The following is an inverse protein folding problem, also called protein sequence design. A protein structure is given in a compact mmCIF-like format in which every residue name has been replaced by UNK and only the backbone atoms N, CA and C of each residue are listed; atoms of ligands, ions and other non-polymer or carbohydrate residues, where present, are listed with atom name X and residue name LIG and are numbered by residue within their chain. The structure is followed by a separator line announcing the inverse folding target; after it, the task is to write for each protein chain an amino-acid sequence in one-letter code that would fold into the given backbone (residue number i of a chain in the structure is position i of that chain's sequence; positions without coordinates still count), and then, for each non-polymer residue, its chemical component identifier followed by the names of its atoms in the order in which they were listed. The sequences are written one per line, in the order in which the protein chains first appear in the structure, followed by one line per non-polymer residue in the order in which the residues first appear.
data_IF_382345990753
#
_entry.id   IF_382345990753
#
_cell.length_a   1.000
_cell.length_b   1.000
_cell.length_c   1.000
_cell.angle_alpha   90.00
_cell.angle_beta   90.00
_cell.angle_gamma   90.00
#
_symmetry.space_group_name_H-M   'P 1'
#
loop_
_entity.id
_entity.type
_entity.pdbx_description
1 polymer ?
#
# COMPACT_ATOMS: atom_id res chain seq x y z
N UNK A 1 32.47 -49.90 -3.74
CA UNK A 1 32.59 -48.50 -4.05
C UNK A 1 30.70 -47.85 -4.26
N UNK A 2 30.47 -47.17 -2.89
CA UNK A 2 29.22 -47.04 -3.25
C UNK A 2 29.28 -45.84 -3.48
N UNK A 3 28.58 -44.99 -4.60
CA UNK A 3 28.38 -44.26 -5.16
C UNK A 3 27.07 -43.51 -4.64
N UNK A 4 26.55 -42.44 -3.71
CA UNK A 4 25.78 -41.40 -3.47
C UNK A 4 25.96 -40.60 -4.31
N UNK A 5 24.75 -40.81 -4.94
CA UNK A 5 23.96 -39.64 -5.70
C UNK A 5 23.47 -38.75 -5.08
N UNK A 6 24.31 -37.58 -4.74
CA UNK A 6 23.87 -36.44 -4.51
C UNK A 6 22.30 -35.86 -5.40
N UNK A 7 21.25 -35.83 -4.96
CA UNK A 7 20.30 -35.24 -5.80
C UNK A 7 20.37 -33.95 -4.98
N UNK A 8 21.13 -32.82 -6.12
CA UNK A 8 20.60 -31.36 -5.63
C UNK A 8 19.45 -31.20 -6.76
N UNK A 9 18.11 -31.48 -5.30
CA UNK A 9 17.23 -30.82 -5.88
C UNK A 9 17.41 -29.06 -6.16
N UNK A 10 17.29 -28.98 -7.16
CA UNK A 10 17.16 -27.43 -8.02
C UNK A 10 15.87 -27.21 -7.50
N UNK A 11 15.77 -26.37 -6.14
CA UNK A 11 14.78 -25.73 -6.54
C UNK A 11 14.89 -24.45 -7.05
N UNK A 12 14.08 -24.75 -7.94
CA UNK A 12 13.77 -23.27 -9.23
C UNK A 12 12.97 -22.37 -8.43
N UNK A 13 13.72 -21.37 -8.19
CA UNK A 13 13.29 -20.23 -7.40
C UNK A 13 12.39 -19.55 -8.95
N UNK A 14 11.20 -20.23 -8.91
CA UNK A 14 10.25 -19.45 -10.29
C UNK A 14 9.81 -18.15 -9.59
N UNK A 15 10.55 -17.31 -10.05
CA UNK A 15 10.18 -15.75 -9.29
C UNK A 15 8.82 -15.03 -9.70
N UNK A 16 7.54 -15.51 -9.00
CA UNK A 16 6.51 -15.13 -9.20
C UNK A 16 6.41 -13.84 -7.87
N UNK A 17 6.80 -12.84 -8.41
CA UNK A 17 7.33 -11.59 -7.37
C UNK A 17 5.86 -10.95 -7.49
N UNK A 18 5.43 -11.15 -6.22
CA UNK A 18 3.79 -10.67 -5.65
C UNK A 18 4.20 -10.76 -4.19
N UNK A 19 3.43 -9.83 -3.43
CA UNK A 19 3.76 -9.56 -1.82
C UNK A 19 2.00 -10.39 -0.81
N UNK A 20 2.63 -10.83 -0.35
CA UNK A 20 1.62 -11.35 0.98
C UNK A 20 1.97 -11.17 2.38
N UNK A 21 0.77 -10.41 3.19
CA UNK A 21 1.67 -10.59 4.78
C UNK A 21 1.24 -11.85 5.17
N UNK A 22 2.22 -12.44 5.57
CA UNK A 22 2.23 -13.88 6.15
C UNK A 22 2.21 -13.84 7.70
N UNK A 23 1.71 -14.54 8.53
CA UNK A 23 1.01 -14.87 9.98
C UNK A 23 0.52 -16.40 10.03
N UNK A 24 0.65 -16.89 11.44
CA UNK A 24 0.20 -18.32 11.40
C UNK A 24 -1.26 -18.36 11.64
N UNK A 25 -1.45 -17.13 11.75
CA UNK A 25 -3.37 -16.77 11.78
C UNK A 25 -3.88 -16.52 10.47
N UNK A 26 -2.89 -16.53 9.39
CA UNK A 26 -3.77 -16.27 7.74
C UNK A 26 -4.52 -17.64 7.71
N UNK A 27 -5.48 -17.00 6.73
CA UNK A 27 -6.59 -18.14 6.20
C UNK A 27 -5.18 -18.55 5.08
N UNK A 28 -5.19 -19.55 4.58
CA UNK A 28 -4.78 -20.77 3.82
C UNK A 28 -2.98 -20.73 4.08
N UNK A 29 -2.52 -20.18 5.26
CA UNK A 29 -1.14 -20.32 5.73
C UNK A 29 -0.35 -21.89 5.67
N UNK A 30 -0.81 -23.06 5.42
CA UNK A 30 -0.45 -24.41 4.85
C UNK A 30 -0.39 -24.28 3.70
N UNK A 31 -1.13 -23.80 2.90
CA UNK A 31 -1.87 -23.61 1.28
C UNK A 31 -2.99 -24.06 1.41
N UNK A 32 -3.49 -24.14 0.22
CA UNK A 32 -4.69 -24.73 -0.73
C UNK A 32 -5.02 -26.49 -0.65
N UNK A 33 -4.51 -27.20 0.20
CA UNK A 33 -4.51 -28.32 -0.21
C UNK A 33 -4.59 -29.31 1.05
N UNK A 34 -5.82 -29.75 1.34
CA UNK A 34 -6.24 -30.28 2.69
C UNK A 34 -5.35 -31.76 3.07
N UNK A 35 -5.29 -31.46 4.33
CA UNK A 35 -3.94 -32.24 5.20
C UNK A 35 -2.49 -32.44 4.55
N UNK A 36 -2.26 -31.01 4.30
CA UNK A 36 -0.69 -30.88 4.05
C UNK A 36 -0.14 -29.50 4.40
N UNK A 37 1.28 -29.47 4.98
CA UNK A 37 1.49 -28.39 4.80
C UNK A 37 2.36 -28.01 3.74
N UNK A 38 2.08 -26.32 3.30
CA UNK A 38 2.70 -26.19 2.28
C UNK A 38 3.98 -25.41 2.47
N UNK A 39 5.07 -25.60 3.02
CA UNK A 39 5.91 -24.70 3.57
C UNK A 39 6.81 -23.49 2.40
N UNK A 40 6.24 -24.20 1.41
CA UNK A 40 6.95 -23.06 -0.09
C UNK A 40 5.80 -22.72 -0.48
N UNK A 41 4.66 -22.11 0.11
CA UNK A 41 3.08 -21.51 -0.14
C UNK A 41 3.12 -20.60 -0.93
N UNK A 42 2.91 -20.09 -1.72
CA UNK A 42 2.89 -18.85 -2.77
C UNK A 42 1.12 -18.83 -3.34
N UNK A 43 0.05 -19.50 -2.75
CA UNK A 43 -1.17 -19.32 -3.16
C UNK A 43 -1.62 -18.14 -2.54
N UNK A 44 -1.22 -17.30 -1.30
CA UNK A 44 -1.90 -15.66 -0.84
C UNK A 44 -1.36 -14.43 -1.66
N UNK A 45 -0.18 -15.62 -2.22
CA UNK A 45 0.91 -13.70 -3.23
C UNK A 45 -0.07 -13.16 -4.20
N UNK A 46 -0.94 -13.98 -5.22
CA UNK A 46 -1.47 -14.27 -6.02
C UNK A 46 -2.67 -12.48 -6.44
N UNK A 47 -2.25 -11.58 -7.77
CA UNK A 47 -2.46 -10.90 -7.51
C UNK A 47 -4.41 -10.99 -7.56
N UNK A 48 -5.38 -10.14 -6.90
CA UNK A 48 -6.84 -10.39 -7.79
C UNK A 48 -7.12 -8.72 -8.65
N UNK A 49 -7.70 -9.18 -9.87
CA UNK A 49 -7.93 -8.65 -10.88
C UNK A 49 -8.69 -9.03 -11.57
N UNK A 50 -9.89 -8.43 -12.09
CA UNK A 50 -11.19 -8.50 -13.13
C UNK A 50 -11.83 -9.76 -12.55
N UNK A 51 -12.01 -9.96 -11.36
CA UNK A 51 -12.60 -11.04 -10.40
C UNK A 51 -14.13 -10.53 -10.11
N UNK A 52 -14.94 -11.53 -9.81
CA UNK A 52 -16.18 -11.24 -9.39
C UNK A 52 -16.20 -11.45 -8.10
N UNK A 53 -17.15 -10.73 -7.26
CA UNK A 53 -16.91 -10.64 -5.87
C UNK A 53 -17.04 -12.13 -5.19
N UNK A 54 -17.50 -12.87 -5.56
CA UNK A 54 -17.49 -14.51 -5.30
C UNK A 54 -16.15 -15.15 -5.09
N UNK A 55 -15.24 -14.50 -6.14
CA UNK A 55 -14.44 -15.00 -6.35
C UNK A 55 -12.87 -13.96 -5.40
N UNK A 56 -12.62 -12.72 -5.98
CA UNK A 56 -11.47 -12.37 -5.59
C UNK A 56 -12.06 -12.11 -3.81
N UNK A 57 -12.68 -12.10 -3.09
CA UNK A 57 -13.17 -11.69 -1.62
C UNK A 57 -12.06 -13.02 -0.91
N UNK A 58 -11.37 -12.43 0.02
CA UNK A 58 -10.66 -13.26 0.51
C UNK A 58 -9.93 -14.57 0.16
N UNK A 59 -9.49 -14.44 -0.94
CA UNK A 59 -9.01 -15.15 -1.90
C UNK A 59 -9.71 -16.57 -2.42
N UNK A 60 -11.16 -16.30 -2.60
CA UNK A 60 -12.29 -17.56 -2.85
C UNK A 60 -11.90 -18.13 -4.65
N UNK A 61 -11.06 -17.38 -5.01
CA UNK A 61 -10.68 -17.99 -6.62
C UNK A 61 -9.74 -19.05 -6.56
N UNK A 62 -8.99 -19.07 -5.13
CA UNK A 62 -7.72 -20.70 -5.57
C UNK A 62 -8.40 -21.12 -3.90
N UNK A 63 -9.83 -20.86 -3.29
CA UNK A 63 -10.39 -21.15 -2.02
C UNK A 63 -9.45 -20.88 -0.80
N UNK A 64 -8.28 -19.97 -0.76
CA UNK A 64 -7.95 -19.68 0.50
C UNK A 64 -8.95 -19.26 1.85
N UNK A 65 -9.88 -18.75 1.86
CA UNK A 65 -11.20 -18.69 2.79
C UNK A 65 -11.18 -19.98 2.95
N UNK A 66 -11.36 -20.85 2.49
CA UNK A 66 -11.85 -22.15 2.89
C UNK A 66 -10.58 -23.24 3.67
N UNK A 67 -9.73 -22.20 3.98
CA UNK A 67 -8.56 -23.22 4.98
C UNK A 67 -8.05 -22.24 6.03
N UNK A 68 -9.08 -21.92 7.43
CA UNK A 68 -8.67 -21.36 8.19
C UNK A 68 -7.45 -21.96 8.84
N UNK A 69 -6.78 -20.82 9.87
CA UNK A 69 -5.69 -21.30 10.52
C UNK A 69 -5.87 -22.08 11.64
N UNK A 70 -5.02 -22.62 12.41
CA UNK A 70 -5.21 -23.83 13.39
C UNK A 70 -5.70 -23.25 14.44
N UNK A 71 -6.71 -24.01 14.98
CA UNK A 71 -7.71 -23.51 16.40
C UNK A 71 -6.69 -22.85 16.81
N UNK A 72 -6.76 -21.58 18.32
CA UNK A 72 -5.94 -20.73 18.71
C UNK A 72 -4.98 -19.91 18.13
N UNK A 73 -4.62 -19.97 16.80
CA UNK A 73 -3.69 -19.29 16.48
C UNK A 73 -4.62 -17.79 16.04
N UNK A 74 -4.02 -17.06 16.57
CA UNK A 74 -4.48 -15.52 16.06
C UNK A 74 -3.75 -14.59 15.99
N UNK A 75 -3.96 -13.64 14.88
CA UNK A 75 -2.74 -12.30 15.08
C UNK A 75 -3.10 -11.71 16.34
N UNK A 76 -2.65 -11.22 17.23
CA UNK A 76 -2.59 -10.48 18.02
C UNK A 76 -2.57 -8.58 18.01
N UNK A 77 -3.66 -8.31 18.33
CA UNK A 77 -3.74 -7.02 18.35
C UNK A 77 -3.92 -5.98 19.69
N UNK A 78 -2.74 -6.06 19.69
CA UNK A 78 -2.45 -5.19 21.13
C UNK A 78 -2.43 -3.45 21.43
N UNK A 79 -4.00 -3.31 21.93
CA UNK A 79 -4.47 -2.31 21.76
C UNK A 79 -3.77 -0.99 22.49
N UNK A 80 -3.54 0.27 21.59
CA UNK A 80 -1.88 1.00 21.99
C UNK A 80 -0.43 0.44 21.59
N UNK A 81 -0.40 -0.64 20.96
CA UNK A 81 0.74 -0.26 20.40
C UNK A 81 1.12 -1.05 19.02
N UNK A 82 1.98 -2.06 19.16
CA UNK A 82 1.93 -2.75 17.85
C UNK A 82 2.27 -4.01 17.51
N UNK A 83 1.58 -4.84 16.49
CA UNK A 83 2.07 -5.96 15.84
C UNK A 83 2.89 -6.19 14.80
N UNK A 84 3.61 -7.52 14.43
CA UNK A 84 4.36 -7.30 13.30
C UNK A 84 4.13 -8.70 12.14
N UNK A 85 4.06 -8.39 11.01
CA UNK A 85 3.91 -9.49 10.14
C UNK A 85 4.90 -9.73 9.22
N UNK A 86 5.17 -10.68 8.45
CA UNK A 86 6.51 -11.13 7.28
C UNK A 86 5.36 -10.73 5.89
N UNK A 87 6.04 -9.72 5.32
CA UNK A 87 5.26 -9.47 4.30
C UNK A 87 6.50 -9.63 2.77
N UNK A 88 5.78 -11.32 2.04
CA UNK A 88 6.97 -11.28 1.53
C UNK A 88 6.00 -12.06 0.36
N UNK A 89 6.87 -12.66 -0.90
CA UNK A 89 6.68 -13.60 -2.14
C UNK A 89 5.86 -14.72 -2.10
N UNK A 90 6.80 -15.62 -0.56
CA UNK A 90 6.32 -16.67 -0.50
C UNK A 90 6.69 -17.28 0.60
N UNK A 91 6.14 -17.93 1.83
CA UNK A 91 5.86 -18.63 2.87
C UNK A 91 7.55 -19.07 2.87
N UNK A 92 7.87 -19.66 2.42
CA UNK A 92 9.32 -20.21 2.07
C UNK A 92 10.66 -19.32 2.27
N UNK A 93 10.50 -18.06 2.10
CA UNK A 93 11.41 -17.18 2.56
C UNK A 93 10.72 -15.79 3.41
N UNK A 94 9.78 -16.65 5.27
CA UNK A 94 9.92 -15.99 6.13
C UNK A 94 10.24 -16.77 7.12
N UNK A 95 10.79 -16.19 8.01
CA UNK A 95 10.67 -16.99 9.42
C UNK A 95 9.69 -18.74 10.08
N UNK A 96 8.50 -17.94 9.02
CA UNK A 96 7.60 -19.10 9.68
C UNK A 96 7.75 -20.35 8.44
N UNK A 97 8.76 -20.71 7.94
CA UNK A 97 8.93 -21.89 7.44
C UNK A 97 10.67 -22.39 7.35
N UNK A 98 10.86 -23.41 7.00
CA UNK A 98 12.14 -23.80 6.94
C UNK A 98 13.15 -23.54 7.84
N UNK A 99 12.92 -23.14 9.26
CA UNK A 99 13.71 -22.68 10.22
C UNK A 99 14.16 -21.47 10.18
N UNK A 100 13.58 -20.82 8.95
CA UNK A 100 14.08 -18.96 8.60
C UNK A 100 15.35 -19.15 8.02
N UNK A 101 15.57 -20.86 7.65
CA UNK A 101 16.43 -20.55 6.92
C UNK A 101 16.54 -19.40 5.99
N UNK A 102 15.52 -19.48 5.28
CA UNK A 102 15.89 -18.70 3.96
C UNK A 102 15.29 -17.62 4.08
N UNK A 103 15.06 -16.62 5.37
CA UNK A 103 14.48 -15.45 5.61
C UNK A 103 15.52 -14.53 5.47
N UNK A 104 15.07 -13.60 5.25
CA UNK A 104 16.43 -12.55 4.74
C UNK A 104 15.58 -11.20 5.33
N UNK A 105 16.41 -9.74 5.16
CA UNK A 105 15.49 -8.37 5.18
C UNK A 105 14.33 -8.25 4.51
N UNK A 106 14.65 -9.18 3.07
CA UNK A 106 13.66 -8.63 1.58
C UNK A 106 12.89 -9.92 1.99
N UNK A 107 11.52 -9.35 1.18
CA UNK A 107 10.47 -10.58 1.45
C UNK A 107 10.74 -11.50 -0.40
N UNK A 108 11.74 -11.80 -0.73
CA UNK A 108 12.21 -12.10 -1.92
C UNK A 108 13.25 -13.23 -1.23
N UNK A 109 13.76 -13.03 0.21
CA UNK A 109 14.46 -14.41 0.78
C UNK A 109 16.51 -13.95 0.14
N UNK A 110 15.99 -12.71 -0.49
CA UNK A 110 17.75 -12.16 -1.51
C UNK A 110 18.26 -11.37 -0.54
N UNK A 111 19.28 -10.56 -0.90
CA UNK A 111 19.52 -9.53 0.00
C UNK A 111 20.09 -8.05 -0.99
N UNK A 112 19.49 -7.66 -0.50
CA UNK A 112 19.31 -6.10 -1.69
C UNK A 112 20.47 -4.92 -0.43
N UNK A 113 20.60 -3.92 -1.66
CA UNK A 113 21.27 -2.77 -0.99
C UNK A 113 19.90 -2.05 -0.09
N UNK A 114 20.58 -0.75 1.30
CA UNK A 114 19.97 -0.13 2.47
C UNK A 114 19.02 1.16 1.06
N UNK A 115 19.96 1.06 -0.01
CA UNK A 115 19.75 2.15 -1.35
C UNK A 115 18.63 1.66 -2.26
N UNK A 116 18.04 0.76 -2.00
CA UNK A 116 17.02 -0.29 -3.15
C UNK A 116 16.34 0.24 -3.95
N UNK A 117 16.55 0.63 -5.36
CA UNK A 117 15.90 1.41 -5.95
C UNK A 117 16.00 1.08 -7.48
N UNK A 118 15.12 1.54 -8.38
CA UNK A 118 15.90 1.28 -9.96
C UNK A 118 17.06 1.99 -10.47
N UNK A 119 17.79 2.85 -9.54
CA UNK A 119 19.15 3.31 -9.97
C UNK A 119 20.20 2.14 -8.78
N UNK A 120 20.02 1.51 -8.50
CA UNK A 120 20.73 0.33 -7.20
C UNK A 120 19.90 -0.41 -7.33
N UNK A 121 20.02 -1.85 -8.25
CA UNK A 121 19.25 -2.78 -8.59
C UNK A 121 20.24 -4.00 -8.12
N UNK A 122 21.30 -3.67 -7.39
CA UNK A 122 22.31 -5.05 -7.12
C UNK A 122 22.35 -5.79 -8.14
N UNK A 123 21.75 -6.13 -9.35
CA UNK A 123 22.23 -6.64 -10.38
C UNK A 123 21.06 -7.55 -10.91
N UNK A 124 19.76 -7.14 -10.12
CA UNK A 124 18.24 -7.65 -10.25
C UNK A 124 18.18 -6.93 -11.50
N UNK A 125 17.20 -7.57 -12.38
CA UNK A 125 16.53 -6.81 -13.59
C UNK A 125 15.40 -5.90 -13.31
N UNK A 126 15.18 -4.78 -14.12
CA UNK A 126 13.80 -3.84 -13.88
C UNK A 126 12.67 -5.11 -14.23
N UNK A 127 11.91 -4.83 -13.51
CA UNK A 127 10.57 -5.24 -14.46
C UNK A 127 10.25 -4.96 -15.86
N UNK A 128 9.28 -5.32 -16.14
CA UNK A 128 8.94 -4.98 -17.95
C UNK A 128 8.25 -3.54 -17.63
N UNK A 129 7.89 -3.26 -16.65
CA UNK A 129 7.25 -1.55 -15.78
C UNK A 129 8.05 -0.65 -16.04
N UNK A 130 9.46 -1.18 -15.87
CA UNK A 130 10.83 -0.17 -15.29
C UNK A 130 10.68 0.39 -14.02
N UNK A 131 10.43 -0.58 -13.26
CA UNK A 131 9.90 -0.78 -11.63
C UNK A 131 11.31 -1.93 -11.27
N UNK A 132 11.42 -2.10 -9.80
CA UNK A 132 11.92 -2.79 -9.02
C UNK A 132 11.46 -4.04 -9.74
N UNK A 133 11.71 -5.38 -10.23
CA UNK A 133 11.48 -6.58 -10.21
C UNK A 133 11.36 -8.03 -9.11
N UNK A 134 11.96 -7.60 -8.45
CA UNK A 134 12.49 -8.55 -7.42
C UNK A 134 13.20 -8.23 -5.65
N UNK A 135 12.44 -8.10 -4.84
CA UNK A 135 10.78 -8.54 -4.61
C UNK A 135 9.95 -7.32 -5.68
N UNK A 136 9.01 -7.86 -5.78
CA UNK A 136 8.22 -6.91 -6.79
C UNK A 136 7.13 -6.16 -5.97
N UNK A 137 7.34 -5.16 -5.16
CA UNK A 137 6.79 -4.48 -4.54
C UNK A 137 5.88 -3.39 -5.34
N UNK A 138 6.13 -3.26 -6.52
CA UNK A 138 5.42 -2.31 -7.66
C UNK A 138 5.82 -1.37 -7.45
N UNK A 139 6.88 -1.14 -7.21
CA UNK A 139 7.43 0.65 -6.72
C UNK A 139 8.89 0.66 -7.55
N UNK A 140 9.49 2.00 -7.49
CA UNK A 140 10.65 2.30 -8.06
C UNK A 140 11.59 2.65 -6.92
N UNK A 141 11.48 2.66 -5.56
CA UNK A 141 12.22 2.71 -4.31
C UNK A 141 11.04 3.06 -3.31
N UNK A 142 11.60 3.55 -1.71
CA UNK A 142 10.46 3.22 -0.81
C UNK A 142 9.68 4.11 -0.94
N UNK A 143 9.99 5.22 -1.02
CA UNK A 143 9.44 6.65 -0.77
C UNK A 143 7.86 6.55 -1.92
N UNK A 144 8.13 5.86 -3.04
CA UNK A 144 7.09 5.13 -4.07
C UNK A 144 5.86 4.36 -3.65
N UNK A 145 6.52 3.31 -2.71
CA UNK A 145 5.65 2.18 -2.13
C UNK A 145 4.42 2.55 -1.74
N UNK A 146 2.98 2.12 -2.44
CA UNK A 146 1.56 2.60 -2.21
C UNK A 146 1.27 2.67 -0.65
N UNK A 147 1.68 1.77 0.15
CA UNK A 147 1.43 1.91 1.47
C UNK A 147 0.14 0.56 1.26
N UNK A 148 -0.18 -0.09 3.13
CA UNK A 148 -0.46 -1.02 3.19
C UNK A 148 -1.37 -1.02 4.52
N UNK A 149 -2.58 -1.88 4.60
CA UNK A 149 -3.55 -1.52 5.91
C UNK A 149 -3.97 -3.07 6.04
N UNK A 150 -4.40 -2.83 7.32
CA UNK A 150 -5.32 -3.96 8.32
C UNK A 150 -6.12 -3.54 8.60
N UNK A 151 -7.24 -4.07 8.04
CA UNK A 151 -9.05 -3.97 8.46
C UNK A 151 -9.41 -5.04 9.35
N UNK A 152 -10.59 -5.08 9.54
CA UNK A 152 -11.02 -5.35 11.06
C UNK A 152 -12.68 -5.85 11.06
N UNK A 153 -13.19 -6.95 11.15
CA UNK A 153 -14.53 -7.23 11.09
C UNK A 153 -15.09 -8.35 12.55
N UNK A 154 -15.85 -7.58 13.40
CA UNK A 154 -15.95 -8.04 14.70
C UNK A 154 -16.82 -9.59 14.81
N UNK A 155 -16.55 -9.85 13.12
CA UNK A 155 -17.44 -11.40 12.92
C UNK A 155 -16.64 -12.82 13.18
N UNK A 156 -16.68 -13.77 13.99
CA UNK A 156 -15.70 -14.70 13.99
C UNK A 156 -15.97 -15.35 12.62
N UNK A 157 -16.98 -15.82 12.04
CA UNK A 157 -17.20 -16.09 10.60
C UNK A 157 -16.66 -15.60 9.71
N UNK A 158 -15.96 -15.80 8.77
CA UNK A 158 -15.67 -15.29 7.51
C UNK A 158 -16.62 -15.30 6.79
N UNK A 159 -17.68 -16.08 7.04
CA UNK A 159 -18.80 -15.78 5.49
C UNK A 159 -19.40 -14.62 6.09
N UNK A 160 -19.62 -14.20 7.04
CA UNK A 160 -20.14 -12.66 7.78
C UNK A 160 -19.56 -11.51 7.33
N UNK A 161 -18.36 -11.45 7.00
CA UNK A 161 -17.26 -10.45 7.19
C UNK A 161 -17.90 -9.99 5.62
N UNK A 162 -18.43 -8.20 5.77
CA UNK A 162 -19.08 -7.41 4.32
C UNK A 162 -18.09 -6.22 4.31
N UNK A 163 -18.29 -5.71 3.40
CA UNK A 163 -17.77 -3.97 3.22
C UNK A 163 -18.50 -3.54 4.28
N UNK A 164 -19.23 -3.83 4.82
CA UNK A 164 -20.16 -2.80 5.99
C UNK A 164 -19.65 -3.00 6.87
N UNK A 165 -19.26 -4.19 7.53
CA UNK A 165 -18.32 -4.48 9.23
C UNK A 165 -16.77 -4.78 9.01
N UNK A 166 -15.95 -4.59 7.42
CA UNK A 166 -14.61 -4.45 7.40
C UNK A 166 -14.15 -3.18 7.62
N UNK A 167 -13.75 -2.97 8.78
CA UNK A 167 -13.19 -1.43 8.60
C UNK A 167 -11.79 -1.35 8.81
N UNK A 168 -11.32 -0.39 7.81
CA UNK A 168 -9.82 -0.50 8.11
C UNK A 168 -9.18 0.27 9.63
N UNK A 169 -8.49 -0.31 10.05
CA UNK A 169 -7.63 0.15 11.78
C UNK A 169 -6.19 0.96 11.41
N UNK A 170 -5.91 0.41 10.87
CA UNK A 170 -4.20 0.34 10.77
C UNK A 170 -3.60 0.46 9.68
N UNK A 171 -2.71 1.82 8.90
CA UNK A 171 -2.14 1.67 7.75
C UNK A 171 -0.59 1.83 8.27
N UNK A 172 0.17 1.35 6.96
CA UNK A 172 1.09 2.11 7.03
C UNK A 172 1.81 2.46 5.88
N UNK A 173 2.11 3.40 5.35
CA UNK A 173 3.12 3.82 3.98
C UNK A 173 3.91 3.32 3.81
N UNK A 174 4.54 3.62 2.60
CA UNK A 174 5.84 3.40 2.44
C UNK A 174 5.88 1.38 2.15
N UNK A 175 4.79 0.77 2.25
CA UNK A 175 5.23 -0.17 1.98
C UNK A 175 4.19 -1.03 0.75
N UNK A 176 4.85 -2.60 0.68
CA UNK A 176 5.52 -3.27 1.13
C UNK A 176 7.04 -2.62 0.44
N UNK A 177 7.54 -2.90 1.58
CA UNK A 177 9.41 -2.86 1.64
C UNK A 177 10.69 -3.57 2.34
N UNK A 178 10.09 -3.72 3.47
CA UNK A 178 10.87 -4.68 4.14
C UNK A 178 9.95 -6.39 4.41
N UNK A 179 10.67 -7.09 4.86
CA UNK A 179 9.93 -8.36 5.21
C UNK A 179 9.27 -8.47 6.43
N UNK A 180 9.45 -7.56 7.29
CA UNK A 180 9.21 -7.67 8.57
C UNK A 180 8.58 -6.46 8.34
N UNK A 181 7.28 -5.85 8.90
CA UNK A 181 6.65 -4.74 8.92
C UNK A 181 5.78 -4.88 10.37
N UNK A 182 5.91 -3.49 10.50
CA UNK A 182 5.22 -3.36 12.32
C UNK A 182 3.71 -2.23 11.56
N UNK A 183 2.93 -2.74 12.48
CA UNK A 183 1.30 -1.80 12.01
C UNK A 183 0.68 -1.18 13.22
N UNK A 184 0.15 -0.33 13.83
CA UNK A 184 0.19 0.33 14.73
C UNK A 184 -1.32 -0.12 15.18
N UNK A 185 -1.98 -0.15 16.48
CA UNK A 185 -2.56 -0.82 17.00
C UNK A 185 -3.68 0.40 17.50
N UNK A 186 -5.29 1.19 17.37
CA UNK A 186 -5.98 2.04 18.06
C UNK A 186 -6.15 1.99 19.57
N UNK A 187 -5.48 2.71 20.46
CA UNK A 187 -5.85 2.11 21.94
C UNK A 187 -6.90 1.50 22.03
N UNK A 188 -7.96 2.23 21.90
CA UNK A 188 -9.31 1.98 22.44
C UNK A 188 -10.43 1.37 21.20
N UNK A 189 -9.74 0.34 20.50
CA UNK A 189 -10.25 -0.94 20.11
C UNK A 189 -10.95 -1.97 20.84
N UNK A 190 -12.23 -2.41 20.77
CA UNK A 190 -13.04 -2.75 21.70
C UNK A 190 -12.49 -4.60 21.65
N UNK A 191 -12.91 -5.05 22.31
CA UNK A 191 -12.60 -6.81 22.52
C UNK A 191 -13.41 -7.63 21.26
N UNK A 192 -12.48 -8.22 20.79
CA UNK A 192 -13.21 -9.21 20.00
C UNK A 192 -14.34 -10.56 20.41
N UNK A 193 -15.12 -10.81 20.13
CA UNK A 193 -16.03 -12.57 20.66
C UNK A 193 -15.32 -13.39 20.92
N UNK A 194 -15.60 -13.83 21.34
CA UNK A 194 -14.61 -15.03 22.01
C UNK A 194 -13.71 -16.26 20.93
N UNK A 195 -14.51 -16.59 19.55
CA UNK A 195 -13.76 -17.09 18.79
C UNK A 195 -12.95 -16.22 17.76
N UNK A 196 -12.58 -14.89 18.32
CA UNK A 196 -12.16 -13.93 17.80
C UNK A 196 -13.26 -13.09 16.88
N UNK A 197 -11.89 -12.02 15.95
CA UNK A 197 -13.01 -11.73 14.90
C UNK A 197 -11.98 -12.22 13.20
N UNK A 198 -12.80 -11.47 12.50
CA UNK A 198 -11.34 -11.55 11.11
C UNK A 198 -11.02 -10.27 10.88
N UNK A 199 -9.60 -10.74 10.57
CA UNK A 199 -8.73 -9.23 10.00
C UNK A 199 -8.87 -9.12 8.45
N UNK A 200 -8.51 -8.17 7.47
CA UNK A 200 -7.77 -8.52 6.24
C UNK A 200 -6.37 -7.83 6.23
N UNK A 201 -5.39 -8.09 5.59
CA UNK A 201 -4.35 -7.45 4.94
C UNK A 201 -4.46 -6.99 3.80
N UNK A 202 -4.57 -5.91 3.22
CA UNK A 202 -4.95 -5.08 2.00
C UNK A 202 -3.99 -4.68 0.99
N UNK A 203 -3.35 -4.16 0.14
CA UNK A 203 -2.76 -3.07 -0.61
C UNK A 203 -3.28 -3.48 -2.06
N UNK A 204 -3.19 -1.92 -2.77
CA UNK A 204 -3.32 -1.78 -4.01
C UNK A 204 -1.88 -1.07 -4.16
N UNK A 205 -1.47 -2.23 -5.28
CA UNK A 205 0.00 -1.24 -6.18
C UNK A 205 0.11 0.12 -7.04
N UNK A 206 1.03 1.08 -6.74
CA UNK A 206 1.26 2.42 -7.31
C UNK A 206 2.17 2.02 -9.04
N UNK A 207 1.09 2.48 -9.84
CA UNK A 207 2.00 2.72 -11.21
C UNK A 207 2.67 1.61 -12.17
N UNK A 208 3.12 0.41 -11.28
CA UNK A 208 4.09 -0.91 -11.85
C UNK A 208 3.22 -1.92 -11.97
N UNK A 209 3.04 -2.26 -13.42
CA UNK A 209 2.13 -3.52 -13.46
C UNK A 209 0.90 -3.46 -14.08
N UNK A 210 0.16 -4.49 -14.18
CA UNK A 210 -1.43 -4.09 -14.35
C UNK A 210 -1.76 -4.11 -12.65
N UNK A 211 -2.95 -3.08 -13.01
CA UNK A 211 -3.65 -2.64 -11.96
C UNK A 211 -4.70 -3.52 -11.18
N UNK A 212 -4.28 -3.94 -10.06
CA UNK A 212 -5.12 -5.09 -9.47
C UNK A 212 -4.70 -4.79 -7.90
N UNK A 213 -5.31 -5.68 -7.18
CA UNK A 213 -5.23 -5.60 -5.81
C UNK A 213 -5.41 -6.27 -4.72
N UNK A 214 -4.79 -6.45 -3.55
CA UNK A 214 -4.05 -7.72 -3.03
C UNK A 214 -4.80 -7.83 -1.28
N UNK A 215 -5.30 -8.82 -0.84
CA UNK A 215 -6.08 -9.33 0.38
C UNK A 215 -5.67 -10.16 0.58
N UNK A 216 -5.43 -10.50 2.07
CA UNK A 216 -5.37 -12.10 2.70
C UNK A 216 -5.89 -11.69 4.04
N UNK A 217 -6.85 -12.43 4.72
CA UNK A 217 -7.64 -13.13 5.60
C UNK A 217 -7.26 -13.77 6.56
N UNK A 218 -7.13 -13.00 8.18
CA UNK A 218 -6.56 -13.40 9.17
C UNK A 218 -8.00 -13.93 9.95
N UNK A 219 -7.12 -14.73 11.46
CA UNK A 219 -7.96 -14.89 12.75
C UNK A 219 -7.56 -13.95 13.49
N UNK A 220 -8.18 -12.65 13.84
CA UNK A 220 -7.48 -11.83 14.91
C UNK A 220 -7.86 -11.76 16.02
N UNK A 221 -7.47 -11.30 17.38
CA UNK A 221 -7.74 -10.55 18.62
C UNK A 221 -7.36 -9.74 19.33
N UNK A 222 -8.01 -8.53 19.53
CA UNK A 222 -7.85 -7.30 20.18
C UNK A 222 -7.47 -7.72 21.48
N UNK A 223 -6.13 -7.50 22.27
CA UNK A 223 -5.21 -7.77 23.47
C UNK A 223 -5.46 -6.36 24.32
N UNK A 224 -5.46 -6.60 25.38
CA UNK A 224 -6.00 -5.50 26.52
C UNK A 224 -6.80 -4.23 26.23
N UNK A 225 -7.93 -4.73 25.55
CA UNK A 225 -8.87 -3.91 25.50
C UNK A 225 -9.63 -3.60 26.41
N UNK A 226 -9.58 -1.98 26.19
CA UNK A 226 -10.25 -1.36 27.58
C UNK A 226 -11.40 -0.69 27.57
N UNK A 227 -11.78 -0.37 26.50
CA UNK A 227 -12.99 -0.14 25.42
C UNK A 227 -13.95 -0.77 25.31
N UNK A 228 -15.37 -0.56 25.46
CA UNK A 228 -16.58 -0.94 24.68
C UNK A 228 -16.88 -0.20 23.53
N UNK A 229 -16.25 0.61 23.07
CA UNK A 229 -17.26 1.62 22.14
C UNK A 229 -16.63 0.90 20.91
N UNK A 230 -18.42 0.36 20.08
CA UNK A 230 -17.70 -0.09 18.36
C UNK A 230 -17.14 0.73 17.64
N UNK A 231 -17.43 -0.41 16.72
CA UNK A 231 -15.99 0.25 15.34
C UNK A 231 -17.35 0.76 14.73
N UNK A 232 -16.94 2.24 14.06
CA UNK A 232 -18.49 3.03 13.73
C UNK A 232 -18.84 2.12 12.30
N UNK A 233 -19.41 2.03 11.27
CA UNK A 233 -19.86 1.70 10.34
C UNK A 233 -19.17 2.31 8.70
N UNK A 234 -18.10 1.42 8.46
CA UNK A 234 -17.43 2.23 7.74
C UNK A 234 -17.52 2.71 6.53
N UNK A 235 -17.44 3.46 5.81
CA UNK A 235 -18.05 4.06 4.14
C UNK A 235 -16.77 4.32 3.88
N UNK A 236 -17.16 4.07 1.99
CA UNK A 236 -16.51 3.93 0.90
C UNK A 236 -15.20 5.31 1.16
N UNK A 237 -14.38 5.35 0.56
CA UNK A 237 -13.39 5.91 0.49
C UNK A 237 -13.61 6.89 -0.45
N UNK A 238 -12.73 7.52 -0.78
CA UNK A 238 -12.95 8.84 -2.15
C UNK A 238 -11.23 9.25 -2.59
N UNK A 239 -10.79 9.65 -3.44
CA UNK A 239 -9.80 9.88 -3.93
C UNK A 239 -10.02 11.40 -3.48
N UNK A 240 -9.35 12.16 -2.66
CA UNK A 240 -9.16 13.36 -2.37
C UNK A 240 -7.98 14.17 -1.98
N UNK A 241 -6.62 13.36 -3.34
CA UNK A 241 -5.79 14.32 -3.15
C UNK A 241 -5.53 15.51 -2.89
N UNK A 242 -6.28 15.91 -4.09
CA UNK A 242 -6.14 17.42 -4.18
C UNK A 242 -6.95 18.51 -3.14
N UNK A 243 -7.19 17.83 -2.55
CA UNK A 243 -8.40 18.24 -1.03
C UNK A 243 -9.04 17.37 0.21
N UNK A 244 -8.03 16.90 1.02
CA UNK A 244 -8.00 16.18 2.03
C UNK A 244 -9.50 16.66 2.96
N UNK A 245 -10.10 17.79 2.72
CA UNK A 245 -11.06 18.40 3.72
C UNK A 245 -12.37 17.64 3.34
N UNK A 246 -11.99 17.07 1.73
CA UNK A 246 -13.57 16.29 0.48
C UNK A 246 -12.87 14.77 0.95
N UNK A 247 -11.91 13.88 1.94
CA UNK A 247 -12.01 13.02 2.44
C UNK A 247 -12.79 12.19 2.88
N UNK A 248 -13.41 10.80 2.49
CA UNK A 248 -14.68 10.39 3.38
C UNK A 248 -13.92 10.39 4.60
N UNK A 249 -14.84 10.69 6.33
CA UNK A 249 -14.45 10.78 7.18
C UNK A 249 -14.65 9.89 8.47
N UNK A 250 -14.11 9.53 9.67
CA UNK A 250 -14.66 8.49 10.58
C UNK A 250 -14.17 7.22 9.59
N UNK A 251 -14.97 6.47 9.94
CA UNK A 251 -14.08 4.43 9.72
C UNK A 251 -14.28 4.38 7.68
N UNK A 252 -13.56 3.95 7.52
CA UNK A 252 -13.29 3.46 6.52
C UNK A 252 -13.61 2.34 5.79
N UNK A 253 -14.27 1.94 4.50
CA UNK A 253 -14.12 0.80 4.18
C UNK A 253 -12.46 0.33 3.58
N UNK A 254 -12.04 -0.99 3.20
CA UNK A 254 -11.01 -1.55 2.20
C UNK A 254 -11.50 -1.03 0.95
N UNK A 255 -10.21 -0.71 -0.17
CA UNK A 255 -10.29 -0.46 -1.26
C UNK A 255 -10.69 -1.76 -2.32
N UNK A 256 -11.20 -1.49 -3.09
CA UNK A 256 -12.20 -2.67 -3.78
C UNK A 256 -11.88 -1.62 -5.02
N UNK A 257 -11.02 -2.19 -6.15
CA UNK A 257 -10.59 -1.70 -7.42
C UNK A 257 -10.16 -2.26 -8.29
N UNK A 258 -10.57 -2.28 -9.34
CA UNK A 258 -10.26 -2.87 -10.78
C UNK A 258 -10.77 -4.71 -11.09
N UNK A 259 -11.93 -4.66 -10.40
CA UNK A 259 -12.65 -6.08 -10.28
C UNK A 259 -14.04 -6.03 -11.28
N UNK A 260 -14.54 -7.09 -11.77
CA UNK A 260 -15.61 -7.42 -12.28
C UNK A 260 -16.73 -6.62 -11.79
N UNK A 261 -16.50 -7.00 -10.17
CA UNK A 261 -18.14 -6.89 -9.31
C UNK A 261 -17.76 -6.04 -8.23
N UNK A 262 -18.51 -5.50 -7.70
CA UNK A 262 -17.95 -4.78 -6.27
C UNK A 262 -16.99 -3.64 -5.90
N UNK A 263 -16.57 -2.83 -6.94
CA UNK A 263 -15.61 -1.71 -6.82
C UNK A 263 -16.69 -0.65 -5.64
N UNK A 264 -15.48 -0.43 -4.99
CA UNK A 264 -16.29 0.50 -4.06
C UNK A 264 -15.66 1.98 -4.36
N UNK A 265 -14.10 1.86 -4.77
CA UNK A 265 -13.92 3.43 -5.79
C UNK A 265 -13.53 3.35 -7.10
N UNK A 266 -13.69 4.49 -7.92
CA UNK A 266 -13.29 4.54 -9.25
C UNK A 266 -12.28 5.66 -9.69
N UNK A 267 -11.45 5.54 -9.90
CA UNK A 267 -10.47 6.79 -10.71
C UNK A 267 -10.22 7.38 -11.89
N UNK A 268 -9.76 8.22 -12.16
CA UNK A 268 -9.21 8.63 -13.48
C UNK A 268 -8.21 9.84 -13.56
N UNK A 269 -8.07 9.87 -14.97
CA UNK A 269 -7.06 10.99 -15.11
C UNK A 269 -5.76 10.70 -14.08
N UNK A 270 -5.12 12.26 -13.84
CA UNK A 270 -3.35 11.94 -13.26
C UNK A 270 -3.74 12.70 -11.62
N UNK A 271 -3.06 11.87 -10.94
CA UNK A 271 -2.07 12.55 -9.58
C UNK A 271 -1.43 13.57 -9.56
N UNK A 272 -1.60 14.34 -8.87
CA UNK A 272 -0.59 15.30 -8.36
C UNK A 272 0.62 15.17 -9.05
N UNK A 273 1.03 14.05 -8.76
CA UNK A 273 2.63 13.24 -9.30
C UNK A 273 2.72 13.32 -10.95
N UNK A 274 1.84 13.52 -11.71
CA UNK A 274 1.68 13.45 -13.22
C UNK A 274 1.31 11.87 -13.70
N UNK A 275 1.40 11.35 -13.01
CA UNK A 275 1.02 9.35 -12.60
C UNK A 275 -0.50 9.05 -13.32
N UNK A 276 -0.96 8.21 -13.86
CA UNK A 276 -2.34 7.59 -13.77
C UNK A 276 -2.69 7.69 -12.05
N UNK A 277 -3.70 7.80 -11.34
CA UNK A 277 -4.29 7.61 -10.84
C UNK A 277 -4.33 6.10 -10.04
N UNK A 278 -3.98 5.70 -9.04
CA UNK A 278 -3.94 4.25 -8.65
C UNK A 278 -4.41 4.85 -6.78
N UNK A 279 -5.71 4.12 -6.69
CA UNK A 279 -6.26 4.05 -5.37
C UNK A 279 -5.41 3.53 -4.59
N UNK A 280 -5.09 4.27 -3.10
CA UNK A 280 -4.18 3.18 -2.32
C UNK A 280 -3.82 3.61 -1.07
N UNK A 281 -3.62 2.51 -0.09
CA UNK A 281 -3.57 3.25 1.64
C UNK A 281 -2.72 3.91 2.04
N UNK A 282 -2.99 5.34 1.54
CA UNK A 282 -2.51 6.92 2.43
C UNK A 282 -3.33 7.90 1.73
N UNK A 283 -2.54 8.75 1.77
CA UNK A 283 -3.09 10.46 2.03
C UNK A 283 -3.95 10.95 0.78
N UNK A 284 -4.13 9.99 -0.51
CA UNK A 284 -4.57 10.16 -1.28
C UNK A 284 -6.14 9.74 -1.62
N UNK A 285 -6.06 8.91 -0.52
CA UNK A 285 -8.14 8.37 -0.24
C UNK A 285 -7.93 9.03 1.01
N UNK A 286 -7.14 9.91 2.23
CA UNK A 286 -7.61 9.98 3.29
C UNK A 286 -7.15 8.87 4.23
N UNK A 287 -6.42 8.21 4.25
CA UNK A 287 -5.84 7.29 4.84
C UNK A 287 -4.68 7.66 5.85
N UNK A 288 -4.61 7.88 6.83
CA UNK A 288 -3.41 8.35 7.80
C UNK A 288 -2.14 7.40 8.18
N UNK A 289 -1.13 7.84 8.16
CA UNK A 289 0.20 6.36 8.52
C UNK A 289 -0.24 6.11 9.75
N UNK A 290 0.06 4.93 10.10
CA UNK A 290 -0.24 4.45 11.70
C UNK A 290 -1.32 4.14 11.87
N UNK A 291 -1.98 4.26 13.41
CA UNK A 291 -3.17 4.37 14.05
C UNK A 291 -4.47 4.75 12.99
N UNK A 292 -5.31 3.76 12.34
CA UNK A 292 -6.32 4.63 11.95
C UNK A 292 -7.53 5.17 13.21
N UNK A 293 -7.23 6.28 13.50
CA UNK A 293 -7.74 7.26 14.65
C UNK A 293 -9.50 7.50 14.38
N UNK A 294 -9.47 7.14 13.40
CA UNK A 294 -11.41 7.81 12.69
C UNK A 294 -12.15 6.52 12.90
N UNK A 295 -11.38 5.14 13.29
CA UNK A 295 -12.38 3.96 13.27
C UNK A 295 -13.59 3.99 13.95
N UNK A 296 -13.43 4.58 15.36
CA UNK A 296 -14.48 4.30 16.53
C UNK A 296 -15.46 5.55 16.27
N UNK A 297 -16.57 5.52 17.21
CA UNK A 297 -17.14 6.33 16.91
C UNK A 297 -17.45 7.50 17.63
N UNK A 298 -17.01 8.08 17.32
CA UNK A 298 -16.80 9.68 18.44
C UNK A 298 -18.58 10.08 18.02
N UNK A 299 -19.55 9.31 18.74
CA UNK A 299 -20.86 10.26 19.11
C UNK A 299 -20.45 11.84 19.47
N UNK A 300 -20.92 12.60 18.41
CA UNK A 300 -20.70 13.78 19.31
C UNK A 300 -20.26 14.47 20.46
N UNK A 301 -18.78 15.30 19.82
CA UNK A 301 -18.73 16.91 20.18
C UNK A 301 -17.43 17.24 19.79
N UNK A 302 -17.63 18.40 18.58
CA UNK A 302 -16.81 19.12 18.19
C UNK A 302 -16.78 20.10 19.30
N UNK A 303 -15.65 19.95 21.04
CA UNK A 303 -16.08 20.78 20.96
C UNK A 303 -14.67 21.73 20.64
N UNK A 304 -15.12 23.00 19.79
CA UNK A 304 -13.89 24.11 19.52
C UNK A 304 -13.76 24.34 20.81
N UNK A 305 -12.39 24.06 21.43
CA UNK A 305 -11.74 24.93 22.23
C UNK A 305 -11.04 26.34 21.93
N UNK A 306 -12.56 27.05 21.35
CA UNK A 306 -12.14 28.79 21.77
C UNK A 306 -12.63 29.23 23.04
N UNK A 307 -11.21 29.15 23.85
CA UNK A 307 -11.70 30.03 25.39
C UNK A 307 -10.17 30.77 25.73
N UNK A 308 -10.04 32.10 25.98
CA UNK A 308 -9.13 32.96 25.72
C UNK A 308 -8.34 33.18 27.07
N UNK A 309 -6.86 32.86 26.89
CA UNK A 309 -6.29 32.95 28.04
C UNK A 309 -6.05 34.34 28.06
N UNK A 310 -6.52 34.53 29.67
CA UNK A 310 -6.49 35.74 30.20
C UNK A 310 -5.47 36.58 30.91
N UNK A 311 -5.20 37.64 31.15
CA UNK A 311 -3.67 37.56 31.66
C UNK A 311 -3.07 37.61 33.18
N UNK A 312 -1.93 36.98 32.91
CA UNK A 312 -1.33 37.53 34.08
C UNK A 312 -0.03 38.46 33.86
N UNK A 313 0.00 39.54 34.08
CA UNK A 313 0.79 40.67 34.01
C UNK A 313 1.68 41.21 35.44
N UNK A 314 3.17 40.82 35.49
CA UNK A 314 3.64 40.82 37.00
C UNK A 314 4.20 42.30 36.54
N UNK A 315 4.12 43.03 36.77
CA UNK A 315 4.61 44.59 37.21
C UNK A 315 6.38 44.54 37.63
N UNK A 316 7.23 45.16 36.66
CA UNK A 316 8.06 45.97 36.34
C UNK A 316 8.53 47.19 36.36
N UNK A 317 8.19 48.09 36.93
CA UNK A 317 9.11 49.96 36.47
C UNK A 317 9.84 50.50 35.72
N UNK A 318 9.36 51.54 34.81
CA UNK A 318 9.90 52.76 34.71
C UNK A 318 11.67 52.95 34.29
N UNK A 319 11.53 53.23 32.89
CA UNK A 319 12.15 54.42 32.53
C UNK A 319 11.70 54.99 30.96
N UNK A 320 12.07 56.25 30.78
CA UNK A 320 11.42 57.04 29.61
C UNK A 320 12.68 57.53 28.38
N UNK A 321 12.04 57.10 27.32
CA UNK A 321 12.97 57.71 25.79
C UNK A 321 13.96 58.39 25.81
N UNK A 322 14.69 58.83 24.20
CA UNK A 322 13.86 59.39 23.05
C UNK A 322 14.35 58.46 21.78
N UNK A 323 13.97 59.68 20.36
CA UNK A 323 13.52 58.51 19.43
C UNK A 323 14.64 58.94 18.32
N UNK A 324 14.52 58.21 17.47
CA UNK A 324 14.71 58.90 15.60
C UNK A 324 15.23 57.67 14.80
N UNK A 325 15.34 57.65 13.08
CA UNK A 325 14.84 58.11 12.27
C UNK A 325 14.26 56.90 11.62
N UNK A 326 13.16 57.16 10.83
CA UNK A 326 12.63 57.84 9.22
C UNK A 326 13.72 57.52 7.76
N UNK A 327 13.16 56.71 7.20
CA UNK A 327 13.37 56.31 5.35
C UNK A 327 14.97 55.99 5.18
N UNK A 328 14.97 55.38 4.15
CA UNK A 328 14.60 55.57 2.83
C UNK A 328 15.35 54.26 1.83
N UNK A 329 14.05 53.62 1.16
CA UNK A 329 13.79 53.63 -0.34
C UNK A 329 14.06 52.16 -0.85
N UNK A 330 13.17 51.49 -1.67
CA UNK A 330 11.89 51.67 -2.73
C UNK A 330 13.04 51.56 -3.92
N UNK A 331 12.78 51.25 -4.71
CA UNK A 331 12.95 50.75 -6.39
C UNK A 331 13.63 49.12 -6.54
N UNK A 332 13.16 48.30 -7.07
CA UNK A 332 12.39 48.56 -8.57
C UNK A 332 11.07 47.01 -9.14
N UNK A 333 10.96 47.03 -10.20
CA UNK A 333 9.52 46.62 -10.38
C UNK A 333 9.41 45.13 -11.14
N UNK A 334 8.00 44.32 -11.12
CA UNK A 334 7.25 43.85 -11.97
C UNK A 334 7.70 42.75 -12.84
N UNK A 335 7.41 41.52 -12.37
CA UNK A 335 7.32 39.82 -13.43
C UNK A 335 6.00 39.83 -13.98
N UNK A 336 6.08 40.27 -14.46
CA UNK A 336 4.36 39.29 -15.66
C UNK A 336 4.91 38.32 -16.63
N UNK A 337 4.55 37.50 -16.69
CA UNK A 337 4.79 36.12 -17.34
C UNK A 337 4.57 36.36 -18.92
N UNK A 338 5.27 35.89 -19.92
CA UNK A 338 5.19 36.02 -21.60
C UNK A 338 3.54 35.10 -21.88
N UNK A 339 3.63 36.32 -23.07
CA UNK A 339 2.57 35.78 -24.27
C UNK A 339 2.69 34.92 -25.41
N UNK A 340 1.43 34.24 -25.75
CA UNK A 340 1.69 32.88 -26.45
C UNK A 340 2.46 33.28 -27.66
N UNK A 341 2.84 34.33 -28.16
CA UNK A 341 3.83 34.30 -29.56
C UNK A 341 4.84 33.69 -29.32
N UNK A 342 5.69 33.12 -28.43
CA UNK A 342 7.14 32.82 -27.81
C UNK A 342 6.87 31.58 -28.10
N UNK A 343 6.29 31.12 -27.61
CA UNK A 343 6.38 29.42 -27.78
C UNK A 343 6.63 28.75 -29.22
N UNK A 344 5.78 29.11 -30.06
CA UNK A 344 5.74 28.78 -31.44
C UNK A 344 7.07 28.88 -32.32
N UNK A 345 8.08 29.89 -31.87
CA UNK A 345 8.95 30.02 -32.60
C UNK A 345 10.43 29.03 -32.06
N UNK A 346 9.97 28.53 -30.80
CA UNK A 346 10.98 27.39 -30.58
C UNK A 346 10.51 26.23 -30.46
N UNK A 347 9.50 25.84 -30.74
CA UNK A 347 8.69 24.81 -31.19
C UNK A 347 9.20 24.55 -32.93
N UNK A 348 9.32 25.69 -33.82
CA UNK A 348 9.48 25.69 -34.95
C UNK A 348 11.42 25.25 -35.03
N UNK A 349 12.35 25.94 -34.35
CA UNK A 349 13.80 25.87 -34.64
C UNK A 349 14.10 24.42 -33.94
N UNK A 350 13.21 23.72 -32.67
CA UNK A 350 13.40 22.15 -32.48
C UNK A 350 12.90 20.91 -33.64
N UNK A 351 12.37 21.23 -34.42
CA UNK A 351 11.71 20.85 -35.65
C UNK A 351 12.77 20.84 -37.01
N UNK A 352 13.14 21.59 -36.75
CA UNK A 352 14.89 21.99 -37.48
C UNK A 352 15.68 21.14 -37.48
N UNK A 353 15.72 20.59 -36.34
CA UNK A 353 17.11 20.45 -35.66
C UNK A 353 17.24 18.66 -35.71
N UNK A 354 15.79 18.32 -35.86
CA UNK A 354 15.92 16.76 -36.18
C UNK A 354 15.44 16.23 -37.17
N UNK A 355 15.16 16.65 -38.40
CA UNK A 355 15.20 16.40 -40.09
C UNK A 355 16.61 16.14 -40.01
N UNK A 356 17.79 16.87 -39.93
CA UNK A 356 18.89 16.91 -40.36
C UNK A 356 20.17 15.85 -40.47
N UNK A 357 19.75 15.48 -38.92
CA UNK A 357 20.38 13.56 -38.94
C UNK A 357 19.69 12.72 -38.43
N UNK A 358 19.75 12.26 -39.63
CA UNK A 358 19.20 10.23 -39.69
C UNK A 358 18.40 10.16 -41.36
N UNK A 359 19.04 10.17 -42.65
CA UNK A 359 18.32 9.24 -43.36
C UNK A 359 18.35 8.02 -43.78
N UNK A 360 18.66 7.09 -43.10
CA UNK A 360 18.70 5.55 -43.00
C UNK A 360 17.96 4.81 -41.61
N UNK A 361 16.81 4.33 -41.67
CA UNK A 361 16.02 3.02 -41.08
C UNK A 361 14.73 2.73 -41.31
N UNK A 362 14.21 3.69 -42.46
CA UNK A 362 12.54 3.69 -42.29
C UNK A 362 12.19 2.72 -43.58
N UNK A 363 13.49 2.35 -44.65
CA UNK A 363 13.38 1.86 -45.63
C UNK A 363 12.71 -0.01 -45.49
N UNK A 364 13.01 -0.81 -44.59
CA UNK A 364 13.35 -1.90 -44.33
C UNK A 364 11.68 -2.82 -43.21
N UNK A 365 11.25 -1.62 -43.27
CA UNK A 365 9.54 -2.52 -42.30
C UNK A 365 8.40 -2.41 -43.38
N UNK A 366 8.18 -1.72 -44.74
CA UNK A 366 7.45 -1.54 -45.43
C UNK A 366 7.79 -2.33 -46.61
N UNK A 367 8.39 -3.31 -46.91
CA UNK A 367 8.36 -4.66 -47.78
C UNK A 367 7.78 -5.78 -47.29
N UNK A 368 7.69 -6.31 -46.45
CA UNK A 368 7.21 -7.52 -45.65
C UNK A 368 5.67 -7.84 -45.16
N UNK A 369 5.09 -7.12 -45.67
CA UNK A 369 3.68 -6.75 -45.65
C UNK A 369 2.40 -6.99 -46.85
N UNK A 370 3.47 -7.11 -48.39
CA UNK A 370 2.72 -7.28 -49.02
C UNK A 370 2.84 -8.55 -49.80
N UNK A 371 3.23 -10.06 -49.77
CA UNK A 371 3.66 -10.91 -50.06
C UNK A 371 2.64 -12.34 -49.58
N UNK A 372 1.85 -12.28 -48.53
CA UNK A 372 0.89 -13.27 -48.28
C UNK A 372 -0.72 -12.52 -48.91
N UNK A 373 -1.02 -12.74 -50.23
CA UNK A 373 -2.64 -12.69 -50.20
C UNK A 373 -2.29 -13.11 -51.99
N UNK A 374 -2.21 -14.31 -52.26
CA UNK A 374 -2.38 -15.29 -53.22
C UNK A 374 -2.76 -16.65 -52.80
#
# INVERSE_FOLDING_TARGET
MTLKFLVLSSLALLTNAHMAAFHKAMYCFNGTASGQVNYNNDDPVSPLWMLKKSDYWFHHVNQCDDFPPAPGDFLELPAGSSFTVEVAANRGVTSLSFNGQFATDWGDGGNHPNDYSVANLAGAPLSSSGCIGNPNMHTQNQSMAAGTAFAISYQSDISQVTMDNLAVFTVRYNTPWKRVTSYDVPKDMPACPADGCTCAWVWIPNGCGEPNIYMQGFKCMVTGATSTTPIATPKPPVWCEEDQSTCTQGAKQILIWNQAEGNNIAVSGFDLSGNPKSPAYNSKCGFQDGEGFHALVAIGNVVSDTSPQEHRMTSLVHRPLPPQRLQQLLHHPHLLPPRPHQLLDRLHQLWRHRLLHHPHHLLHHLLHHLLHHT
#
